data_IF_173521375260
#
_entry.id   IF_173521375260
#
_cell.length_a   1.000
_cell.length_b   1.000
_cell.length_c   1.000
_cell.angle_alpha   90.00
_cell.angle_beta   90.00
_cell.angle_gamma   90.00
#
_symmetry.space_group_name_H-M   'P 1'
#
loop_
_entity.id
_entity.type
_entity.pdbx_description
1 polymer ?
#
# COMPACT_ATOMS: atom_id res chain seq x y z
N UNK A 1 -18.08 0.33 -4.25
CA UNK A 1 -16.98 0.95 -3.69
C UNK A 1 -17.72 2.58 -3.77
N UNK A 2 -17.37 3.54 -3.08
CA UNK A 2 -17.55 4.96 -2.89
C UNK A 2 -16.33 5.63 -2.86
N UNK A 3 -16.16 6.78 -3.81
CA UNK A 3 -15.14 7.67 -3.41
C UNK A 3 -14.50 7.81 -1.52
N UNK A 4 -15.23 7.70 -0.81
CA UNK A 4 -15.19 7.79 -0.17
C UNK A 4 -13.93 6.77 0.58
N UNK A 5 -14.14 5.69 0.13
CA UNK A 5 -13.33 4.10 0.80
C UNK A 5 -12.04 4.48 0.32
N UNK A 6 -11.54 5.51 -0.37
CA UNK A 6 -10.15 6.02 -1.11
C UNK A 6 -9.83 7.00 -0.19
N UNK A 7 -8.85 6.50 0.86
CA UNK A 7 -8.22 7.37 1.53
C UNK A 7 -6.75 7.36 1.41
N UNK A 8 -6.19 7.99 1.36
CA UNK A 8 -4.69 8.87 1.39
C UNK A 8 -3.73 7.89 2.50
N UNK A 9 -2.55 7.56 2.37
CA UNK A 9 -1.59 7.19 2.96
C UNK A 9 -0.67 7.73 3.68
N UNK A 10 -0.48 9.08 2.35
CA UNK A 10 0.50 9.53 2.79
C UNK A 10 0.96 9.93 4.06
N UNK A 11 -0.13 10.68 5.27
CA UNK A 11 0.42 10.73 6.11
C UNK A 11 1.03 9.61 7.21
N UNK A 12 0.76 8.34 6.77
CA UNK A 12 0.71 7.27 7.66
C UNK A 12 2.48 6.89 6.83
N UNK A 13 2.95 7.21 5.99
CA UNK A 13 4.42 6.78 5.15
C UNK A 13 4.67 7.79 5.73
N UNK A 14 4.85 9.34 5.93
CA UNK A 14 5.76 10.56 6.48
C UNK A 14 6.06 9.95 7.30
N UNK A 15 5.25 9.51 8.49
CA UNK A 15 5.41 9.19 10.22
C UNK A 15 5.99 8.02 10.21
N UNK A 16 6.30 7.07 9.34
CA UNK A 16 7.38 5.73 9.84
C UNK A 16 8.46 5.93 9.22
N UNK A 17 9.45 5.09 9.27
CA UNK A 17 10.90 5.48 9.29
C UNK A 17 10.54 3.76 7.86
N UNK A 18 11.04 4.48 6.55
CA UNK A 18 11.20 2.85 5.63
C UNK A 18 12.88 2.55 6.41
N UNK A 19 12.84 1.21 6.67
CA UNK A 19 13.94 0.12 6.70
C UNK A 19 14.90 0.50 5.69
N UNK A 20 16.00 0.14 5.09
CA UNK A 20 16.82 -0.28 4.32
C UNK A 20 17.87 -1.53 4.54
N UNK A 21 17.93 -1.54 5.72
CA UNK A 21 18.99 -2.49 6.52
C UNK A 21 18.07 -3.36 7.64
N UNK A 22 18.51 -4.72 8.20
CA UNK A 22 17.84 -5.58 9.04
C UNK A 22 18.86 -5.38 10.00
N UNK A 23 19.05 -5.72 11.54
CA UNK A 23 19.35 -5.72 12.46
C UNK A 23 21.05 -6.12 12.57
N UNK A 24 20.96 -6.86 11.82
CA UNK A 24 22.79 -7.36 11.24
C UNK A 24 22.88 -6.51 10.09
N UNK A 25 22.80 -5.05 9.78
CA UNK A 25 23.23 -4.41 8.81
C UNK A 25 23.41 -4.99 7.36
N UNK A 26 22.48 -5.75 7.26
CA UNK A 26 22.33 -6.32 5.71
C UNK A 26 21.28 -6.00 4.60
N UNK A 27 21.06 -5.31 3.64
CA UNK A 27 20.49 -4.50 2.87
C UNK A 27 18.82 -5.35 2.71
N UNK A 28 17.80 -4.96 2.79
CA UNK A 28 16.52 -5.47 2.72
C UNK A 28 16.06 -4.88 1.61
N UNK A 29 15.73 -6.27 0.82
CA UNK A 29 14.53 -5.61 -0.28
C UNK A 29 13.34 -6.72 0.22
N UNK A 30 12.11 -5.36 0.51
CA UNK A 30 11.17 -5.19 1.20
C UNK A 30 9.95 -5.86 0.02
N UNK A 31 10.43 -5.78 -1.14
CA UNK A 31 9.40 -6.38 -2.43
C UNK A 31 10.06 -8.17 -2.36
N UNK A 32 11.38 -8.91 -2.11
CA UNK A 32 11.48 -10.35 -1.76
C UNK A 32 10.71 -10.92 -0.88
N UNK A 33 10.20 -10.59 0.12
CA UNK A 33 9.65 -10.75 1.47
C UNK A 33 8.70 -11.92 1.39
N UNK A 34 8.81 -13.19 0.98
CA UNK A 34 7.87 -13.81 0.91
C UNK A 34 6.78 -14.15 2.35
N UNK A 35 7.83 -14.53 3.66
CA UNK A 35 7.02 -14.35 4.81
C UNK A 35 7.37 -13.72 5.66
N UNK A 36 6.79 -13.11 6.37
CA UNK A 36 6.21 -12.24 7.30
C UNK A 36 5.77 -13.02 8.53
N UNK A 37 6.51 -12.35 9.75
CA UNK A 37 5.48 -13.00 10.97
C UNK A 37 5.97 -12.01 11.98
N UNK A 38 4.76 -11.40 12.93
CA UNK A 38 4.90 -10.62 13.86
C UNK A 38 4.39 -11.85 14.91
N UNK A 39 5.37 -10.67 16.18
CA UNK A 39 5.27 -11.56 17.97
C UNK A 39 4.48 -10.72 18.92
N UNK A 40 3.55 -10.30 19.53
CA UNK A 40 3.13 -10.05 20.28
C UNK A 40 4.02 -9.44 21.34
N UNK A 41 4.98 -10.02 21.60
CA UNK A 41 5.98 -9.81 22.77
C UNK A 41 6.64 -8.88 22.13
N UNK A 42 7.36 -8.79 20.88
CA UNK A 42 7.99 -8.29 20.23
C UNK A 42 7.40 -6.81 19.33
N UNK A 43 6.70 -6.28 20.08
CA UNK A 43 5.66 -5.15 18.63
C UNK A 43 6.51 -4.25 17.91
N UNK A 44 8.03 -3.87 18.09
CA UNK A 44 8.81 -2.94 16.52
C UNK A 44 9.55 -3.99 16.32
N UNK A 45 9.69 -5.56 16.51
CA UNK A 45 10.41 -6.70 15.43
C UNK A 45 9.46 -7.14 14.35
N UNK A 46 9.73 -7.13 12.86
CA UNK A 46 9.27 -7.45 12.03
C UNK A 46 10.58 -8.42 11.58
N UNK A 47 9.44 -9.87 11.77
CA UNK A 47 10.83 -11.25 11.35
C UNK A 47 10.23 -11.56 9.84
N UNK A 48 11.41 -11.35 9.03
CA UNK A 48 10.91 -12.26 7.46
C UNK A 48 11.65 -12.63 7.32
N UNK A 49 11.82 -13.65 5.99
CA UNK A 49 12.51 -14.13 5.12
C UNK A 49 12.12 -14.06 3.46
N UNK A 50 12.68 -14.61 2.23
CA UNK A 50 13.04 -14.08 1.16
C UNK A 50 11.83 -15.32 0.58
N UNK A 51 12.01 -16.96 1.55
CA UNK A 51 11.77 -18.23 1.11
C UNK A 51 10.64 -18.40 1.48
N UNK A 52 9.64 -19.51 1.01
CA UNK A 52 8.51 -20.30 1.88
C UNK A 52 9.58 -21.49 2.69
N UNK A 53 10.68 -21.83 2.73
CA UNK A 53 11.03 -23.04 3.25
C UNK A 53 11.21 -23.00 4.81
N UNK A 54 10.25 -23.68 4.86
CA UNK A 54 10.09 -23.60 6.95
C UNK A 54 11.18 -23.80 7.65
N UNK A 55 12.13 -24.71 7.39
CA UNK A 55 13.54 -24.81 8.19
C UNK A 55 14.26 -23.47 7.99
N UNK A 56 14.35 -22.41 7.14
CA UNK A 56 15.32 -21.38 6.93
C UNK A 56 14.81 -20.13 8.16
N UNK A 57 16.11 -19.72 8.46
CA UNK A 57 15.69 -18.52 9.48
C UNK A 57 15.48 -17.59 9.58
N UNK A 58 14.91 -16.59 10.25
CA UNK A 58 13.93 -15.39 9.87
C UNK A 58 14.96 -14.36 10.58
N UNK A 59 15.29 -13.39 9.21
CA UNK A 59 16.01 -12.07 9.72
C UNK A 59 14.90 -11.14 10.35
N UNK A 60 15.63 -10.33 11.36
CA UNK A 60 14.93 -9.41 11.83
C UNK A 60 14.97 -7.81 11.52
N UNK A 61 13.82 -7.11 11.52
CA UNK A 61 13.72 -5.75 10.87
C UNK A 61 13.66 -4.92 12.46
N UNK A 62 14.01 -3.82 13.08
CA UNK A 62 13.34 -2.99 13.86
C UNK A 62 13.09 -1.77 13.58
N UNK A 63 11.51 -1.70 13.72
CA UNK A 63 10.44 -1.21 13.17
C UNK A 63 10.52 0.15 14.40
N UNK A 64 11.38 0.09 15.17
CA UNK A 64 11.16 1.57 16.56
C UNK A 64 11.49 2.81 15.94
N UNK A 65 10.80 4.23 15.94
CA UNK A 65 10.47 5.34 15.19
C UNK A 65 12.45 5.55 15.28
N UNK A 66 12.38 6.25 14.19
CA UNK A 66 13.90 6.82 14.32
C UNK A 66 14.18 8.14 14.81
N UNK A 67 12.98 8.76 15.13
CA UNK A 67 13.19 10.04 15.93
C UNK A 67 13.40 10.13 16.80
N UNK A 68 13.79 10.83 18.13
CA UNK A 68 14.12 11.02 18.97
C UNK A 68 12.50 11.53 19.72
N UNK A 69 11.67 11.02 20.76
CA UNK A 69 11.13 11.99 21.48
C UNK A 69 9.94 10.47 21.04
N UNK A 70 8.82 10.68 21.64
CA UNK A 70 7.71 10.00 21.79
C UNK A 70 7.26 9.54 20.86
N UNK A 71 7.39 7.78 20.21
CA UNK A 71 6.22 7.45 18.82
C UNK A 71 5.52 8.12 18.69
N UNK A 72 5.01 7.92 17.38
CA UNK A 72 3.46 8.91 16.79
C UNK A 72 2.85 7.76 17.10
N UNK A 73 1.56 7.97 17.92
CA UNK A 73 0.23 6.67 17.76
C UNK A 73 0.09 6.70 16.49
N UNK A 74 0.08 5.99 15.69
CA UNK A 74 -0.14 5.79 14.03
C UNK A 74 -1.71 5.51 14.05
N UNK A 75 -2.78 5.15 14.92
CA UNK A 75 -3.90 5.16 15.08
C UNK A 75 -4.69 6.51 15.25
N UNK A 76 -3.77 7.64 15.50
CA UNK A 76 -4.52 8.98 15.75
C UNK A 76 -3.90 9.87 14.38
N UNK A 77 -3.22 9.10 13.25
CA UNK A 77 -2.49 9.71 11.88
C UNK A 77 -3.74 10.13 11.42
N UNK A 78 -3.95 11.13 10.66
CA UNK A 78 -5.22 11.33 9.83
C UNK A 78 -4.84 10.93 8.39
N UNK A 79 -5.72 10.00 7.87
CA UNK A 79 -5.93 9.60 6.53
C UNK A 79 -6.89 10.18 5.59
N UNK A 80 -6.84 11.74 4.78
CA UNK A 80 -7.54 11.80 4.41
C UNK A 80 -7.98 11.81 3.27
N UNK A 81 -9.59 12.23 2.38
CA UNK A 81 -9.78 11.20 1.45
C UNK A 81 -8.66 11.53 0.44
N UNK A 82 -8.34 10.47 -0.53
CA UNK A 82 -7.43 10.45 -1.41
C UNK A 82 -7.92 11.34 -2.75
N UNK A 83 -9.44 11.49 -3.06
CA UNK A 83 -10.30 12.28 -4.08
C UNK A 83 -10.73 13.25 -3.22
N UNK A 84 -10.88 14.45 -3.71
CA UNK A 84 -11.93 15.45 -3.05
C UNK A 84 -13.14 15.27 -3.94
N UNK A 85 -12.88 15.86 -5.09
CA UNK A 85 -13.69 15.42 -6.75
C UNK A 85 -13.79 13.91 -7.16
N UNK A 86 -14.73 13.46 -7.78
CA UNK A 86 -14.87 12.64 -8.84
C UNK A 86 -13.55 12.41 -10.00
N UNK A 87 -12.45 11.52 -10.13
CA UNK A 87 -11.07 12.37 -10.95
C UNK A 87 -12.10 12.04 -12.50
N UNK A 88 -12.02 13.24 -13.31
CA UNK A 88 -12.00 13.25 -14.36
C UNK A 88 -11.84 12.31 -15.70
N UNK A 89 -12.03 11.43 -16.80
CA UNK A 89 -12.16 10.87 -17.60
C UNK A 89 -11.17 12.32 -18.83
N UNK A 90 -9.78 11.40 -19.33
CA UNK A 90 -9.32 12.54 -20.18
C UNK A 90 -10.28 11.93 -21.04
N UNK A 91 -10.52 13.32 -22.29
CA UNK A 91 -10.75 12.76 -23.59
C UNK A 91 -9.90 11.67 -24.83
N UNK A 92 -8.92 11.56 -24.15
CA UNK A 92 -7.86 10.28 -24.63
C UNK A 92 -8.84 9.15 -24.06
N UNK A 93 -8.47 9.13 -22.86
CA UNK A 93 -9.05 7.91 -22.02
C UNK A 93 -10.26 7.18 -22.37
N UNK A 94 -10.87 8.48 -22.62
CA UNK A 94 -12.70 8.27 -22.92
C UNK A 94 -12.88 7.65 -24.22
N UNK A 95 -12.03 7.89 -25.06
CA UNK A 95 -11.83 7.24 -26.78
C UNK A 95 -11.09 6.23 -26.88
N UNK A 96 -10.45 5.84 -25.97
CA UNK A 96 -9.70 4.41 -25.81
C UNK A 96 -10.95 3.30 -24.92
N UNK A 97 -11.72 3.93 -23.71
CA UNK A 97 -12.56 3.44 -23.79
C UNK A 97 -14.04 2.72 -24.31
N UNK A 98 -14.04 4.12 -25.44
CA UNK A 98 -14.99 3.56 -26.36
C UNK A 98 -14.78 2.70 -27.74
N UNK A 99 -13.31 3.18 -28.02
CA UNK A 99 -12.71 1.72 -29.06
C UNK A 99 -12.73 0.31 -28.41
N UNK A 100 -12.91 -0.06 -27.38
CA UNK A 100 -12.70 -0.89 -26.56
C UNK A 100 -14.60 -1.75 -26.54
N UNK A 101 -14.92 -0.91 -26.70
CA UNK A 101 -16.49 -1.46 -26.72
C UNK A 101 -17.16 -2.68 -27.36
N UNK A 102 -16.23 -2.39 -28.90
CA UNK A 102 -16.75 -3.76 -29.74
C UNK A 102 -16.36 -5.27 -29.25
N UNK A 103 -15.35 -5.28 -28.04
CA UNK A 103 -14.73 -6.33 -27.15
C UNK A 103 -15.82 -6.87 -25.81
N UNK A 104 -16.62 -5.71 -25.49
CA UNK A 104 -17.27 -5.69 -24.37
C UNK A 104 -18.60 -6.35 -24.75
N UNK A 105 -19.83 -7.21 -23.80
CA UNK A 105 -21.00 -7.24 -24.47
C UNK A 105 -21.60 -5.79 -24.28
N UNK A 106 -22.55 -5.63 -25.38
CA UNK A 106 -23.65 -4.85 -25.55
C UNK A 106 -24.42 -4.69 -23.87
N UNK A 107 -24.58 -5.32 -23.57
CA UNK A 107 -25.68 -5.41 -22.28
C UNK A 107 -24.88 -3.98 -20.95
N UNK A 108 -23.72 -4.22 -21.51
CA UNK A 108 -22.49 -3.13 -20.27
C UNK A 108 -22.44 -1.99 -20.88
N UNK A 109 -22.05 -1.57 -22.21
CA UNK A 109 -22.21 -0.30 -22.35
C UNK A 109 -22.94 0.96 -22.45
N UNK A 110 -24.25 1.21 -21.97
CA UNK A 110 -24.85 1.51 -21.05
C UNK A 110 -23.84 2.15 -20.16
N UNK A 111 -23.35 1.22 -19.06
CA UNK A 111 -22.09 2.09 -17.68
C UNK A 111 -21.40 2.98 -18.45
N UNK A 112 -20.84 2.65 -19.92
CA UNK A 112 -19.58 3.54 -20.21
C UNK A 112 -20.30 5.21 -20.57
N UNK A 113 -21.80 5.14 -20.94
CA UNK A 113 -22.41 6.63 -21.12
C UNK A 113 -22.42 7.62 -20.52
N UNK A 114 -22.18 6.65 -18.88
CA UNK A 114 -22.55 7.77 -17.63
C UNK A 114 -21.19 8.93 -17.52
N UNK A 115 -20.08 8.67 -18.36
CA UNK A 115 -19.03 9.32 -18.39
C UNK A 115 -19.05 10.24 -19.13
N UNK A 116 -20.22 10.88 -19.81
CA UNK A 116 -20.53 11.86 -20.85
C UNK A 116 -20.53 13.58 -19.85
#
# INVERSE_FOLDING_TARGET
MCQQDFKSTKNLQNTITKRKKNIDNQPVSWLKMQWIRVVKEEPYTLYYKETLQEDFPFSALNLKPSKVGRPPSLGLVSTPNLYQRPRPVTHAKQKDMFDLLPYIPPIYHDFFKIFL
#
